data_IF_177023143680
#
_entry.id   IF_177023143680
#
_cell.length_a   1.000
_cell.length_b   1.000
_cell.length_c   1.000
_cell.angle_alpha   90.00
_cell.angle_beta   90.00
_cell.angle_gamma   90.00
#
_symmetry.space_group_name_H-M   'P 1'
#
loop_
_entity.id
_entity.type
_entity.pdbx_description
1 polymer ?
#
# COMPACT_ATOMS: atom_id res chain seq x y z
N UNK A 1 -10.09 37.11 -4.24
CA UNK A 1 -10.31 35.91 -3.08
C UNK A 1 -9.41 34.77 -3.40
N UNK A 2 -8.71 34.15 -2.48
CA UNK A 2 -7.67 33.23 -2.04
C UNK A 2 -8.77 31.75 -2.25
N UNK A 3 -8.44 30.74 -3.16
CA UNK A 3 -9.05 29.85 -2.56
C UNK A 3 -8.39 28.33 -3.26
N UNK A 4 -8.37 27.51 -1.74
CA UNK A 4 -7.54 26.38 -1.60
C UNK A 4 -8.30 25.15 -1.86
N UNK A 5 -8.06 24.31 -3.18
CA UNK A 5 -8.49 23.49 -3.47
C UNK A 5 -7.78 21.84 -2.92
N UNK A 6 -8.11 21.34 -2.50
CA UNK A 6 -7.66 19.93 -1.21
C UNK A 6 -8.75 18.94 -1.39
N UNK A 7 -9.21 18.26 -2.68
CA UNK A 7 -10.14 17.18 -2.55
C UNK A 7 -9.09 16.32 -2.18
N UNK A 8 -9.98 14.84 -1.92
CA UNK A 8 -9.05 13.03 -2.67
C UNK A 8 -10.14 12.59 -3.74
N UNK A 9 -9.46 11.68 -4.05
CA UNK A 9 -10.03 11.09 -5.05
C UNK A 9 -11.37 10.42 -4.86
N UNK A 10 -11.73 10.59 -6.24
CA UNK A 10 -13.69 9.71 -5.99
C UNK A 10 -13.22 8.54 -6.63
N UNK A 11 -13.40 7.45 -5.82
CA UNK A 11 -12.65 6.07 -5.65
C UNK A 11 -13.60 5.17 -6.83
N UNK A 12 -12.99 4.66 -7.50
CA UNK A 12 -12.99 4.10 -8.79
C UNK A 12 -14.16 5.31 -9.82
N UNK A 13 -13.86 6.40 -9.78
CA UNK A 13 -14.10 7.34 -10.67
C UNK A 13 -13.02 8.60 -11.45
N UNK A 14 -12.73 9.47 -10.41
CA UNK A 14 -11.37 10.53 -10.90
C UNK A 14 -10.81 10.33 -9.47
N UNK A 15 -9.75 10.39 -10.00
CA UNK A 15 -8.47 11.23 -9.40
C UNK A 15 -8.59 12.49 -8.68
N UNK A 16 -7.40 12.46 -7.83
CA UNK A 16 -7.47 13.85 -7.23
C UNK A 16 -7.43 15.15 -7.32
N UNK A 17 -6.13 15.24 -8.77
CA UNK A 17 -5.87 15.67 -10.00
C UNK A 17 -6.62 16.41 -10.89
N UNK A 18 -7.09 14.94 -11.31
CA UNK A 18 -8.95 15.47 -11.99
C UNK A 18 -9.59 16.07 -11.44
N UNK A 19 -10.09 16.13 -10.37
CA UNK A 19 -10.88 16.38 -9.47
C UNK A 19 -10.84 18.36 -9.62
N UNK A 20 -9.31 18.53 -9.12
CA UNK A 20 -8.58 19.67 -8.92
C UNK A 20 -8.74 20.70 -10.11
N UNK A 21 -8.25 19.80 -11.13
CA UNK A 21 -9.12 20.84 -12.43
C UNK A 21 -10.10 21.37 -12.47
N UNK A 22 -11.10 20.09 -12.50
CA UNK A 22 -12.44 20.22 -12.93
C UNK A 22 -12.93 21.29 -11.65
N UNK A 23 -12.80 21.45 -10.83
CA UNK A 23 -13.07 22.22 -9.61
C UNK A 23 -12.55 23.77 -10.09
N UNK A 24 -11.44 23.94 -9.89
CA UNK A 24 -10.66 25.23 -10.72
C UNK A 24 -11.26 25.75 -12.16
N UNK A 25 -11.48 24.43 -13.31
CA UNK A 25 -12.40 25.13 -14.37
C UNK A 25 -13.91 26.31 -14.62
N UNK A 26 -14.63 25.29 -13.00
CA UNK A 26 -15.83 25.79 -12.19
C UNK A 26 -15.54 26.79 -11.84
N UNK A 27 -14.84 27.18 -10.89
CA UNK A 27 -14.31 28.22 -10.10
C UNK A 27 -14.47 29.62 -11.44
N UNK A 28 -13.26 29.36 -11.76
CA UNK A 28 -13.15 30.56 -12.94
C UNK A 28 -13.99 31.22 -13.93
N UNK A 29 -14.95 30.03 -14.22
CA UNK A 29 -16.66 30.55 -14.91
C UNK A 29 -17.42 31.62 -14.10
N UNK A 30 -17.10 31.63 -12.89
CA UNK A 30 -17.78 32.41 -11.68
C UNK A 30 -17.37 33.63 -11.18
N UNK A 31 -15.89 33.58 -10.56
CA UNK A 31 -14.84 34.21 -10.48
C UNK A 31 -13.95 33.94 -11.28
N UNK A 32 -13.63 35.00 -11.97
CA UNK A 32 -12.63 34.89 -13.29
C UNK A 32 -11.04 35.33 -12.56
N UNK A 33 -11.38 36.16 -11.20
CA UNK A 33 -10.11 36.85 -10.81
C UNK A 33 -10.27 36.11 -9.62
N UNK A 34 -10.38 34.95 -9.01
CA UNK A 34 -9.71 33.83 -7.96
C UNK A 34 -8.52 33.55 -8.52
N UNK A 35 -7.61 33.85 -6.96
CA UNK A 35 -6.27 33.35 -7.16
C UNK A 35 -6.49 31.69 -6.69
N UNK A 36 -5.98 30.79 -7.33
CA UNK A 36 -6.07 29.32 -7.17
C UNK A 36 -5.51 28.87 -7.11
N UNK A 37 -4.90 27.93 -5.66
CA UNK A 37 -4.29 26.71 -5.27
C UNK A 37 -4.75 25.58 -5.15
N UNK A 38 -4.21 24.87 -5.98
CA UNK A 38 -4.51 23.15 -6.18
C UNK A 38 -3.76 22.07 -5.01
N UNK A 39 -4.05 21.53 -4.23
CA UNK A 39 -3.05 20.46 -3.79
C UNK A 39 -4.34 19.40 -3.54
N UNK A 40 -3.81 18.32 -4.66
CA UNK A 40 -4.57 17.07 -4.35
C UNK A 40 -4.12 16.09 -3.56
N UNK A 41 -4.93 15.73 -2.79
CA UNK A 41 -4.67 14.74 -1.51
C UNK A 41 -4.86 13.50 -1.72
N UNK A 42 -4.81 12.51 -0.42
CA UNK A 42 -4.43 11.49 -1.21
C UNK A 42 -4.60 10.64 0.66
N UNK A 43 -5.08 9.57 0.54
CA UNK A 43 -4.83 8.59 1.97
C UNK A 43 -3.72 7.48 2.00
N UNK A 44 -2.80 7.59 1.71
CA UNK A 44 -1.40 6.58 1.06
C UNK A 44 -2.38 5.19 0.20
N UNK A 45 -3.59 5.65 -0.02
CA UNK A 45 -4.13 4.59 -1.53
C UNK A 45 -4.20 4.97 -2.43
N UNK A 46 -4.84 5.19 -3.45
CA UNK A 46 -5.48 5.05 -4.64
C UNK A 46 -4.74 6.55 -5.50
N UNK A 47 -3.67 6.96 -5.83
CA UNK A 47 -3.59 8.13 -6.85
C UNK A 47 -2.00 9.10 -5.71
N UNK A 48 -1.88 8.48 -4.69
CA UNK A 48 -0.81 8.58 -3.73
C UNK A 48 0.95 8.72 -4.51
N UNK A 49 0.77 8.03 -5.36
CA UNK A 49 1.66 7.91 -5.86
C UNK A 49 1.99 8.70 -7.33
N UNK A 50 0.81 8.99 -7.57
CA UNK A 50 0.89 10.62 -8.50
C UNK A 50 0.89 12.10 -7.99
N UNK A 51 0.77 12.46 -6.65
CA UNK A 51 0.48 13.11 -5.93
C UNK A 51 2.08 12.94 -5.37
N UNK A 52 2.59 12.42 -5.16
CA UNK A 52 4.19 12.66 -4.06
C UNK A 52 5.18 12.48 -5.21
N UNK A 53 4.95 11.97 -7.04
CA UNK A 53 5.66 12.07 -8.10
C UNK A 53 5.85 13.53 -8.31
N UNK A 54 4.73 14.51 -8.44
CA UNK A 54 4.77 15.68 -8.95
C UNK A 54 5.07 16.62 -7.79
N UNK A 55 4.72 16.40 -6.56
CA UNK A 55 5.64 17.12 -5.37
C UNK A 55 6.71 17.37 -5.62
N UNK A 56 7.51 15.75 -5.91
CA UNK A 56 8.68 15.57 -5.82
C UNK A 56 9.45 16.46 -7.26
N UNK A 57 8.49 16.64 -8.25
CA UNK A 57 9.24 16.63 -9.81
C UNK A 57 9.54 15.58 -10.17
N UNK A 58 9.09 14.63 -9.81
CA UNK A 58 10.34 13.23 -9.90
C UNK A 58 9.17 12.63 -11.28
N UNK A 59 10.01 11.23 -11.54
CA UNK A 59 9.61 10.94 -12.76
C UNK A 59 9.01 9.34 -12.61
N UNK A 60 7.98 8.71 -13.27
CA UNK A 60 7.62 7.17 -13.43
C UNK A 60 8.44 6.37 -14.02
N UNK A 61 8.83 5.03 -13.74
CA UNK A 61 8.99 4.01 -14.36
C UNK A 61 8.07 2.74 -14.06
N UNK A 62 7.67 2.17 -15.49
CA UNK A 62 6.79 1.46 -15.74
C UNK A 62 7.43 -0.08 -16.57
N UNK A 63 7.29 -1.02 -15.02
CA UNK A 63 7.52 -2.10 -14.94
C UNK A 63 6.73 -3.25 -14.74
N UNK A 64 6.87 -4.28 -15.83
CA UNK A 64 5.79 -5.50 -15.72
C UNK A 64 6.60 -6.35 -14.37
N UNK A 65 5.51 -6.84 -13.34
CA UNK A 65 5.35 -7.41 -12.30
C UNK A 65 4.58 -8.41 -12.67
N UNK A 66 4.02 -9.33 -11.52
CA UNK A 66 3.17 -10.26 -11.21
C UNK A 66 1.88 -9.78 -10.23
N UNK A 67 0.86 -10.00 -11.08
CA UNK A 67 -0.54 -9.56 -10.32
C UNK A 67 -0.74 -10.36 -9.17
N UNK A 68 -1.68 -10.18 -8.61
CA UNK A 68 -2.41 -11.29 -7.49
C UNK A 68 -2.68 -12.29 -7.99
N UNK A 69 -2.56 -12.78 -9.19
CA UNK A 69 -2.99 -14.32 -9.52
C UNK A 69 -1.61 -15.09 -10.79
N UNK A 70 -0.44 -14.38 -10.57
CA UNK A 70 0.91 -14.22 -11.00
C UNK A 70 1.07 -14.19 -12.51
N UNK A 71 0.24 -13.37 -13.39
CA UNK A 71 -0.11 -12.94 -14.56
C UNK A 71 0.62 -11.64 -14.69
N UNK A 72 1.23 -11.47 -15.72
CA UNK A 72 1.83 -10.29 -15.99
C UNK A 72 0.91 -8.96 -15.73
N UNK A 73 1.53 -8.04 -15.34
CA UNK A 73 0.58 -6.38 -15.19
C UNK A 73 1.93 -5.27 -15.69
N UNK A 74 1.25 -4.25 -15.96
CA UNK A 74 2.63 -2.66 -15.90
C UNK A 74 2.08 -2.14 -14.67
N UNK A 75 3.20 -2.24 -13.72
CA UNK A 75 2.88 -1.11 -12.43
C UNK A 75 3.97 -0.36 -12.80
N UNK A 76 3.50 1.14 -12.20
CA UNK A 76 4.37 1.94 -12.18
C UNK A 76 5.14 2.22 -10.81
N UNK A 77 6.57 3.06 -10.97
CA UNK A 77 7.53 2.97 -9.61
C UNK A 77 7.52 4.73 -9.63
N UNK A 78 7.33 5.66 -8.63
CA UNK A 78 7.22 6.99 -8.33
C UNK A 78 8.84 7.11 -7.92
N UNK A 79 9.89 8.10 -8.66
CA UNK A 79 11.48 8.09 -8.55
C UNK A 79 11.24 9.76 -8.17
N UNK A 80 11.88 10.20 -6.88
CA UNK A 80 13.09 11.19 -7.10
C UNK A 80 14.28 10.70 -7.25
N UNK A 81 14.76 10.64 -7.76
CA UNK A 81 16.34 10.33 -8.05
C UNK A 81 17.52 11.62 -7.21
N UNK A 82 17.06 12.54 -7.25
CA UNK A 82 18.14 13.46 -6.48
C UNK A 82 18.03 13.46 -5.35
N UNK A 83 17.17 12.67 -4.36
CA UNK A 83 16.80 12.64 -2.87
C UNK A 83 16.92 10.91 -2.93
N UNK A 84 16.97 10.29 -3.80
CA UNK A 84 17.28 8.86 -3.23
C UNK A 84 16.00 8.55 -3.13
N UNK A 85 14.48 8.65 -3.39
CA UNK A 85 13.69 8.06 -3.29
C UNK A 85 12.70 7.67 -4.09
N UNK A 86 11.52 6.90 -3.72
CA UNK A 86 10.83 6.27 -4.51
C UNK A 86 9.41 5.90 -3.47
N UNK A 87 8.31 6.14 -4.56
CA UNK A 87 6.94 5.87 -3.86
C UNK A 87 6.57 4.26 -4.79
N UNK A 88 5.79 3.78 -4.23
CA UNK A 88 5.06 2.04 -4.82
C UNK A 88 3.71 2.21 -4.49
N UNK A 89 2.91 2.24 -4.97
CA UNK A 89 1.23 1.73 -4.56
C UNK A 89 1.61 0.33 -4.60
N UNK A 90 0.92 -0.25 -4.33
CA UNK A 90 0.98 -2.24 -4.03
C UNK A 90 -0.17 -2.11 -4.74
N UNK A 91 -1.50 -1.52 -4.40
CA UNK A 91 -2.30 -1.55 -5.40
C UNK A 91 -2.31 -2.21 -6.97
N UNK A 92 -1.59 -1.39 -7.86
CA UNK A 92 -0.57 -1.38 -9.13
C UNK A 92 -0.17 -3.27 -9.38
N UNK A 93 0.05 -3.82 -8.46
CA UNK A 93 0.93 -4.94 -8.38
C UNK A 93 0.20 -5.98 -8.09
N UNK A 94 -0.91 -5.87 -6.70
CA UNK A 94 -1.42 -6.64 -5.96
C UNK A 94 -2.87 -6.24 -5.52
N UNK A 95 -3.09 -5.37 -6.26
CA UNK A 95 -4.55 -4.97 -5.86
C UNK A 95 -5.80 -5.37 -6.09
N UNK A 96 -6.91 -4.95 -5.45
CA UNK A 96 -8.11 -5.47 -5.95
C UNK A 96 -8.85 -5.33 -6.93
N UNK A 97 -8.57 -3.83 -7.49
CA UNK A 97 -8.71 -3.55 -8.83
C UNK A 97 -8.14 -4.10 -10.34
N UNK A 98 -7.49 -5.00 -10.45
CA UNK A 98 -6.94 -6.00 -11.26
C UNK A 98 -7.41 -7.35 -11.57
N UNK A 99 -8.44 -7.33 -10.66
CA UNK A 99 -9.19 -8.86 -10.87
C UNK A 99 -10.89 -8.45 -10.83
N UNK A 100 -11.60 -9.19 -11.57
CA UNK A 100 -12.35 -9.48 -11.62
C UNK A 100 -13.40 -9.93 -10.47
N UNK A 101 -15.38 -9.65 -10.47
CA UNK A 101 -15.46 -10.10 -9.36
C UNK A 101 -15.14 -11.97 -8.94
N UNK A 102 -15.43 -12.54 -9.97
CA UNK A 102 -15.14 -14.10 -10.11
C UNK A 102 -13.84 -14.15 -9.77
N UNK A 103 -12.72 -13.72 -10.21
CA UNK A 103 -11.27 -14.13 -9.72
C UNK A 103 -11.36 -13.84 -8.32
N UNK A 104 -11.67 -13.11 -7.32
CA UNK A 104 -11.48 -12.94 -6.04
C UNK A 104 -11.17 -14.11 -5.27
N UNK A 105 -9.97 -14.08 -5.01
CA UNK A 105 -9.91 -15.35 -3.91
C UNK A 105 -8.82 -15.01 -2.87
N UNK A 106 -8.78 -14.75 -1.81
CA UNK A 106 -7.49 -14.48 -1.27
C UNK A 106 -7.06 -15.18 -0.73
N UNK A 107 -7.56 -16.52 -0.63
CA UNK A 107 -6.24 -17.79 -0.80
C UNK A 107 -5.54 -17.86 -1.77
N UNK A 108 -5.70 -17.38 -2.49
CA UNK A 108 -4.69 -17.42 -4.06
C UNK A 108 -3.86 -15.98 -4.28
N UNK A 109 -4.43 -15.21 -3.92
CA UNK A 109 -4.02 -13.81 -4.09
C UNK A 109 -2.51 -13.43 -3.15
N UNK A 110 -1.63 -13.13 -3.92
CA UNK A 110 0.28 -12.94 -3.51
C UNK A 110 0.35 -11.64 -3.44
N UNK A 111 1.00 -11.56 -2.72
CA UNK A 111 1.54 -10.12 -2.59
C UNK A 111 2.93 -9.82 -3.40
N UNK A 112 3.40 -10.62 -4.53
CA UNK A 112 4.67 -10.96 -4.69
C UNK A 112 5.16 -9.95 -6.06
N UNK A 113 3.92 -9.56 -6.61
CA UNK A 113 4.49 -8.30 -7.55
C UNK A 113 4.37 -6.90 -6.55
N UNK A 114 4.40 -6.65 -5.70
CA UNK A 114 4.62 -5.51 -4.97
C UNK A 114 6.07 -5.95 -4.16
N UNK A 115 6.64 -6.95 -3.97
CA UNK A 115 7.69 -7.74 -3.50
C UNK A 115 8.83 -7.29 -4.94
N UNK A 116 8.15 -7.55 -5.83
CA UNK A 116 9.02 -7.12 -7.10
C UNK A 116 9.30 -5.83 -7.47
N UNK A 117 8.17 -4.68 -7.31
CA UNK A 117 8.45 -3.34 -7.40
C UNK A 117 9.23 -2.84 -6.48
N UNK A 118 8.92 -3.35 -5.10
CA UNK A 118 10.20 -2.88 -4.24
C UNK A 118 11.50 -3.22 -4.42
N UNK A 119 11.91 -4.64 -4.81
CA UNK A 119 13.02 -5.20 -4.88
C UNK A 119 14.06 -4.17 -5.88
N UNK A 120 13.45 -3.63 -7.27
CA UNK A 120 13.21 -2.34 -8.79
C UNK A 120 14.27 -1.85 -8.02
N UNK A 121 13.00 -0.92 -7.20
CA UNK A 121 13.37 0.39 -5.91
C UNK A 121 14.87 0.44 -5.43
N UNK A 122 15.08 -0.94 -4.96
CA UNK A 122 16.20 -0.62 -3.99
C UNK A 122 17.19 -1.20 -4.63
N UNK A 123 17.25 -1.69 -5.79
CA UNK A 123 18.39 -2.05 -6.71
C UNK A 123 18.42 -1.00 -7.65
N UNK A 124 17.65 0.25 -7.69
CA UNK A 124 18.00 1.61 -7.96
C UNK A 124 18.79 2.47 -7.27
N UNK A 125 19.41 1.74 -6.08
CA UNK A 125 20.14 2.73 -4.67
C UNK A 125 19.47 3.63 -3.94
N UNK A 126 17.94 3.78 -4.23
CA UNK A 126 17.32 4.56 -3.15
C UNK A 126 17.31 4.53 -1.50
N UNK A 127 16.92 5.36 -0.77
CA UNK A 127 17.55 4.94 0.66
C UNK A 127 16.56 5.55 1.53
N UNK A 128 15.05 5.87 0.68
CA UNK A 128 13.84 5.68 1.17
C UNK A 128 12.82 5.47 0.11
N UNK A 129 12.00 4.84 0.73
CA UNK A 129 10.58 4.08 -0.05
C UNK A 129 9.18 4.44 1.00
N UNK A 130 8.63 5.34 0.04
CA UNK A 130 7.25 4.79 0.53
C UNK A 130 6.19 4.07 0.08
N UNK A 131 5.77 3.65 0.68
CA UNK A 131 4.80 2.09 0.15
C UNK A 131 3.46 2.74 0.56
N UNK A 132 2.55 2.90 -0.14
CA UNK A 132 0.91 2.48 -0.20
C UNK A 132 0.49 1.75 -0.23
N UNK A 133 -0.67 1.07 0.84
CA UNK A 133 -0.52 0.00 0.95
C UNK A 133 -2.31 -0.10 0.71
N UNK A 134 -2.99 0.59 0.71
CA UNK A 134 -4.95 1.26 0.41
C UNK A 134 -5.04 -0.42 -1.11
N UNK A 135 -6.36 -0.46 -1.12
CA UNK A 135 -6.52 -1.39 -2.53
C UNK A 135 -6.19 -2.72 -2.56
N UNK A 136 -5.67 -3.19 -1.48
CA UNK A 136 -5.27 -4.77 -2.01
C UNK A 136 -6.21 -6.02 -1.92
N UNK A 137 -5.67 -6.50 -3.27
CA UNK A 137 -6.55 -8.18 -3.21
C UNK A 137 -6.13 -9.48 -2.45
N UNK A 138 -5.09 -9.13 -1.69
CA UNK A 138 -4.22 -10.36 -0.96
C UNK A 138 -4.40 -10.48 0.47
N UNK A 139 -4.24 -11.70 0.96
CA UNK A 139 -4.68 -12.00 2.54
C UNK A 139 -3.46 -12.96 2.94
N UNK A 140 -2.26 -12.62 2.26
CA UNK A 140 -0.92 -13.51 2.55
C UNK A 140 -0.08 -12.85 3.99
N UNK A 141 -0.25 -12.09 3.97
CA UNK A 141 0.84 -11.33 5.04
C UNK A 141 1.46 -10.68 4.46
N UNK A 142 1.72 -10.37 3.71
CA UNK A 142 2.88 -9.29 2.84
C UNK A 142 4.13 -10.91 2.69
N UNK A 143 3.63 -11.78 2.72
CA UNK A 143 4.89 -13.44 2.72
C UNK A 143 4.98 -13.17 1.42
N UNK A 144 4.17 -12.98 0.14
CA UNK A 144 4.90 -13.07 -1.41
C UNK A 144 5.82 -12.08 -1.49
N UNK A 145 5.58 -10.59 -0.73
CA UNK A 145 6.29 -9.76 -0.79
C UNK A 145 7.83 -9.86 -0.02
N UNK A 146 7.57 -10.57 0.53
CA UNK A 146 9.00 -11.29 1.25
C UNK A 146 9.88 -12.13 0.37
N UNK A 147 9.09 -12.91 -0.25
CA UNK A 147 9.54 -13.75 -1.11
C UNK A 147 10.51 -13.60 -2.09
N UNK A 148 9.33 -12.45 -2.84
CA UNK A 148 10.10 -11.51 -4.00
C UNK A 148 11.55 -11.36 -3.50
N UNK A 149 11.55 -10.32 -1.89
CA UNK A 149 12.35 -9.85 -1.57
C UNK A 149 13.75 -10.64 -1.14
N UNK A 150 13.75 -12.17 -1.57
CA UNK A 150 14.51 -13.60 -1.19
C UNK A 150 14.45 -13.84 0.13
N UNK A 151 13.32 -13.74 1.03
CA UNK A 151 13.46 -14.23 2.77
C UNK A 151 13.11 -15.76 1.53
N UNK A 152 13.00 -16.75 2.09
CA UNK A 152 13.19 -18.36 1.93
C UNK A 152 11.98 -18.29 2.96
N UNK A 153 10.78 -19.31 2.72
CA UNK A 153 9.71 -20.09 3.13
C UNK A 153 9.68 -21.24 3.23
N UNK A 154 10.16 -22.15 4.21
CA UNK A 154 10.65 -23.45 4.14
C UNK A 154 9.29 -24.31 4.55
N UNK A 155 8.72 -25.42 3.95
CA UNK A 155 7.94 -26.59 4.88
C UNK A 155 8.48 -27.55 5.63
N UNK A 156 8.03 -28.29 6.29
CA UNK A 156 8.30 -29.46 7.25
C UNK A 156 9.46 -30.38 6.28
N UNK A 157 9.36 -30.49 5.10
CA UNK A 157 9.86 -30.91 4.28
C UNK A 157 11.68 -30.57 4.27
N UNK A 158 11.72 -28.95 4.04
CA UNK A 158 12.78 -28.89 3.62
C UNK A 158 12.88 -28.25 2.76
N UNK A 159 11.63 -27.60 1.55
CA UNK A 159 11.39 -27.39 0.20
C UNK A 159 10.79 -25.64 0.90
N UNK A 160 11.51 -24.92 -0.39
CA UNK A 160 10.92 -23.42 -0.39
C UNK A 160 9.35 -23.85 -0.69
N UNK A 161 8.58 -23.06 -0.34
CA UNK A 161 6.66 -22.50 -0.72
C UNK A 161 6.81 -20.91 -1.36
N UNK A 162 6.12 -21.21 -2.07
CA UNK A 162 5.60 -19.39 -2.71
C UNK A 162 4.84 -19.69 -1.98
N UNK A 163 4.77 -18.12 -1.18
CA UNK A 163 3.93 -18.21 0.39
C UNK A 163 2.23 -17.66 -0.13
N UNK A 164 1.20 -17.96 0.57
CA UNK A 164 -0.45 -17.33 -0.02
C UNK A 164 -1.10 -17.47 0.85
N UNK A 165 -2.24 -16.73 0.87
CA UNK A 165 -2.90 -16.86 2.34
C UNK A 165 -3.47 -18.17 2.23
N UNK A 166 -3.60 -19.18 1.55
CA UNK A 166 -4.31 -20.52 1.58
C UNK A 166 -3.16 -21.58 2.47
N UNK A 167 -1.52 -21.24 2.51
CA UNK A 167 -0.66 -22.22 2.34
C UNK A 167 0.22 -21.94 3.81
N UNK A 168 0.05 -20.81 4.14
CA UNK A 168 0.87 -20.26 5.28
C UNK A 168 1.19 -20.80 6.55
N UNK A 169 0.06 -21.60 6.62
CA UNK A 169 -0.07 -22.82 7.76
C UNK A 169 0.82 -23.84 7.83
N UNK A 170 1.87 -24.29 6.48
CA UNK A 170 2.67 -24.98 5.80
C UNK A 170 4.05 -24.58 6.17
N UNK A 171 3.62 -23.19 5.87
CA UNK A 171 5.52 -22.45 6.53
C UNK A 171 5.88 -22.88 7.88
N UNK A 172 7.23 -23.82 8.04
CA UNK A 172 7.46 -24.17 9.71
C UNK A 172 8.71 -23.17 9.73
N UNK A 173 9.36 -22.44 8.21
CA UNK A 173 10.58 -22.07 8.90
C UNK A 173 10.90 -20.58 7.67
N UNK A 174 11.29 -19.11 8.38
CA UNK A 174 11.63 -18.17 7.28
C UNK A 174 13.18 -18.37 7.41
N UNK A 175 13.60 -18.00 6.28
CA UNK A 175 15.27 -17.95 6.02
C UNK A 175 15.29 -16.47 5.64
N UNK A 176 16.17 -15.70 6.43
CA UNK A 176 16.45 -14.01 5.52
C UNK A 176 17.55 -14.56 4.63
N UNK A 177 17.70 -13.12 3.45
CA UNK A 177 18.34 -13.15 2.79
C UNK A 177 19.66 -13.08 2.96
N UNK A 178 20.87 -13.08 2.86
CA UNK A 178 22.39 -13.43 2.94
C UNK A 178 22.52 -11.40 3.44
N UNK A 179 22.05 -10.85 2.40
CA UNK A 179 21.87 -9.14 2.49
C UNK A 179 20.70 -8.42 2.32
N UNK A 180 20.86 -7.71 3.53
CA UNK A 180 19.47 -6.84 4.50
C UNK A 180 19.91 -5.62 4.65
N UNK A 181 20.72 -5.03 3.60
CA UNK A 181 20.66 -3.54 3.37
C UNK A 181 19.45 -2.68 2.95
N UNK A 182 18.31 -2.92 3.81
CA UNK A 182 17.30 -1.93 2.89
C UNK A 182 17.15 -0.61 3.24
N UNK A 183 16.74 0.25 2.56
CA UNK A 183 16.14 1.68 2.30
C UNK A 183 15.51 1.70 3.72
N UNK A 184 15.43 3.04 4.15
CA UNK A 184 14.38 3.65 5.14
C UNK A 184 12.65 3.23 3.93
N UNK A 185 12.05 2.15 4.92
CA UNK A 185 10.53 2.02 4.34
C UNK A 185 9.74 2.30 5.58
N UNK A 186 8.82 3.34 3.95
CA UNK A 186 7.40 4.61 5.48
C UNK A 186 6.45 3.65 4.14
N UNK A 187 5.30 2.78 5.19
CA UNK A 187 4.21 2.00 5.03
C UNK A 187 3.08 3.65 5.37
N UNK A 188 2.56 3.72 4.16
CA UNK A 188 1.16 4.83 4.45
C UNK A 188 -0.15 4.38 4.92
N UNK A 189 -0.26 3.89 6.08
CA UNK A 189 -1.47 3.39 6.91
C UNK A 189 -2.19 4.21 7.57
N UNK A 190 -3.43 4.35 6.98
CA UNK A 190 -4.81 5.10 8.10
C UNK A 190 -5.73 4.16 8.28
N UNK A 191 -5.60 2.95 8.75
CA UNK A 191 -5.89 1.93 9.41
C UNK A 191 -5.41 1.76 10.90
N UNK A 192 -6.10 1.07 11.74
CA UNK A 192 -5.32 0.63 13.17
C UNK A 192 -5.18 -1.14 13.58
N UNK A 193 -6.06 -1.60 12.65
CA UNK A 193 -6.71 -2.89 12.58
C UNK A 193 -5.29 -3.92 12.98
N UNK A 194 -5.35 -4.92 13.90
CA UNK A 194 -4.23 -5.47 14.74
C UNK A 194 -4.16 -7.10 13.28
N UNK A 195 -3.33 -7.53 13.57
CA UNK A 195 -2.92 -8.87 12.28
C UNK A 195 -4.26 -9.44 12.05
N UNK A 196 -4.56 -10.14 13.72
CA UNK A 196 -5.57 -11.13 13.26
C UNK A 196 -6.77 -10.76 14.46
N UNK A 197 -7.46 -11.47 15.08
CA UNK A 197 -8.87 -11.37 15.77
C UNK A 197 -9.52 -10.83 15.30
N UNK A 198 -10.83 -10.48 16.13
CA UNK A 198 -12.00 -9.73 15.19
C UNK A 198 -12.21 -8.69 15.03
N UNK A 199 -11.29 -7.97 15.11
CA UNK A 199 -10.74 -6.48 14.03
C UNK A 199 -9.84 -7.08 13.32
N UNK A 200 -9.39 -7.99 13.19
CA UNK A 200 -7.99 -8.70 12.42
C UNK A 200 -7.93 -8.11 10.72
N UNK A 201 -7.00 -8.60 9.85
CA UNK A 201 -6.70 -8.40 8.54
C UNK A 201 -8.08 -9.20 7.92
N UNK A 202 -8.23 -10.62 8.24
CA UNK A 202 -9.03 -11.26 7.48
C UNK A 202 -10.35 -11.11 8.13
N UNK A 203 -10.81 -10.90 9.39
CA UNK A 203 -11.87 -10.53 9.81
C UNK A 203 -12.75 -9.27 8.73
N UNK A 204 -11.96 -7.93 8.99
CA UNK A 204 -12.72 -7.20 8.72
C UNK A 204 -12.79 -7.09 7.13
N UNK A 205 -11.07 -6.91 6.53
CA UNK A 205 -11.04 -7.07 4.84
C UNK A 205 -11.10 -8.36 4.12
N UNK A 206 -11.41 -9.50 4.74
CA UNK A 206 -11.35 -11.11 3.94
C UNK A 206 -12.55 -10.70 2.89
N UNK A 207 -13.74 -10.35 3.18
CA UNK A 207 -15.38 -10.37 2.81
C UNK A 207 -14.84 -9.78 1.42
N UNK A 208 -14.19 -8.37 1.43
CA UNK A 208 -14.59 -7.71 0.31
C UNK A 208 -13.26 -8.13 -0.56
N UNK A 209 -12.41 -9.12 -0.81
CA UNK A 209 -11.44 -9.79 -1.40
C UNK A 209 -11.86 -11.27 -1.71
N UNK A 210 -13.43 -11.54 -1.07
CA UNK A 210 -13.94 -12.28 -1.98
C UNK A 210 -13.98 -13.94 -0.91
N UNK A 211 -13.40 -13.52 0.79
CA UNK A 211 -13.55 -14.59 1.21
C UNK A 211 -14.90 -14.86 2.26
N UNK A 212 -15.17 -16.38 2.04
CA UNK A 212 -16.36 -16.65 3.18
C UNK A 212 -16.27 -16.61 4.39
N UNK A 213 -16.99 -16.61 5.15
CA UNK A 213 -16.79 -17.06 6.61
C UNK A 213 -15.93 -18.22 7.60
N UNK A 214 -15.69 -19.19 6.46
CA UNK A 214 -15.07 -20.04 6.84
C UNK A 214 -13.12 -20.08 6.59
N UNK A 215 -13.06 -19.50 5.30
CA UNK A 215 -11.50 -18.96 4.74
C UNK A 215 -11.56 -17.87 5.65
N UNK A 216 -12.41 -17.43 6.15
CA UNK A 216 -11.95 -15.76 7.30
C UNK A 216 -11.15 -16.34 8.38
N UNK A 217 -12.10 -17.44 8.82
CA UNK A 217 -11.78 -18.33 10.34
C UNK A 217 -9.99 -18.87 10.09
N UNK A 218 -10.01 -19.16 8.50
CA UNK A 218 -8.29 -20.32 8.07
C UNK A 218 -7.29 -18.95 8.33
N UNK A 219 -7.91 -17.95 7.35
CA UNK A 219 -6.93 -16.58 7.00
C UNK A 219 -6.45 -16.40 8.04
N UNK A 220 -7.26 -15.89 9.26
CA UNK A 220 -7.09 -15.83 10.74
C UNK A 220 -5.87 -16.33 11.31
N UNK A 221 -5.97 -17.12 11.59
CA UNK A 221 -5.21 -18.34 11.78
C UNK A 221 -3.51 -18.54 10.89
N UNK A 222 -3.68 -18.67 10.07
CA UNK A 222 -2.74 -18.23 9.14
C UNK A 222 -2.01 -17.75 9.23
N UNK A 223 -2.25 -16.08 9.49
CA UNK A 223 -1.75 -14.99 10.01
C UNK A 223 -1.28 -15.22 11.33
N UNK A 224 -1.65 -15.37 11.98
CA UNK A 224 -1.29 -15.82 13.69
C UNK A 224 -0.21 -16.63 13.71
N UNK A 225 -0.53 -17.67 13.04
CA UNK A 225 1.07 -18.62 12.62
C UNK A 225 2.03 -18.31 12.14
N UNK A 226 2.17 -16.92 10.75
CA UNK A 226 2.93 -16.71 10.11
C UNK A 226 3.65 -15.57 11.21
N UNK A 227 2.77 -14.55 11.74
CA UNK A 227 3.13 -14.04 12.84
C UNK A 227 4.21 -14.53 14.25
N UNK A 228 3.56 -15.75 14.43
CA UNK A 228 4.83 -16.31 14.97
C UNK A 228 6.13 -16.56 14.93
N UNK A 229 6.07 -17.26 13.01
CA UNK A 229 7.31 -17.24 12.87
C UNK A 229 8.40 -15.95 12.74
N UNK A 230 7.47 -14.65 12.46
CA UNK A 230 8.25 -13.52 12.23
C UNK A 230 9.28 -13.35 13.80
N UNK A 231 8.07 -13.77 14.60
CA UNK A 231 8.72 -13.29 16.39
C UNK A 231 10.01 -13.91 16.27
N UNK A 232 9.81 -16.14 15.88
CA UNK A 232 11.22 -16.60 15.96
C UNK A 232 11.92 -16.74 15.15
N UNK A 233 11.92 -16.40 13.85
CA UNK A 233 13.10 -16.61 12.91
C UNK A 233 13.95 -15.24 12.43
N UNK A 234 12.63 -13.56 12.52
CA UNK A 234 12.81 -12.97 12.24
C UNK A 234 12.99 -12.16 13.61
N UNK A 235 13.08 -12.47 14.94
CA UNK A 235 12.98 -11.36 15.84
C UNK A 235 11.87 -10.57 15.77
N UNK A 236 10.97 -10.29 15.12
CA UNK A 236 9.83 -9.20 14.81
C UNK A 236 8.37 -9.68 15.54
N UNK A 237 8.18 -8.72 16.53
CA UNK A 237 6.98 -9.15 17.63
C UNK A 237 6.13 -7.88 17.00
N UNK A 238 5.13 -8.03 15.69
CA UNK A 238 4.09 -7.18 15.38
C UNK A 238 2.85 -7.16 15.41
N UNK A 239 2.46 -8.38 15.66
CA UNK A 239 0.61 -9.30 15.08
C UNK A 239 -0.04 -7.93 16.18
N UNK A 240 0.14 -7.01 17.16
CA UNK A 240 -0.60 -6.54 17.94
C UNK A 240 -0.33 -4.80 17.50
N UNK A 241 1.09 -4.76 17.11
CA UNK A 241 0.63 -2.90 16.52
C UNK A 241 -0.26 -2.68 15.98
N UNK A 242 -0.53 -1.39 15.84
CA UNK A 242 -1.95 -0.83 14.98
C UNK A 242 -1.31 -0.86 13.96
N UNK A 243 -2.03 -1.10 12.97
CA UNK A 243 -2.27 -1.15 11.20
C UNK A 243 -1.46 -2.57 10.91
N UNK A 244 -0.52 -3.35 11.57
CA UNK A 244 -0.08 -4.46 11.16
C UNK A 244 -1.18 -5.39 10.50
N UNK A 245 -2.34 -4.94 10.94
CA UNK A 245 -3.80 -5.98 9.84
C UNK A 245 -3.68 -5.05 8.60
N UNK A 246 -3.43 -4.30 8.15
CA UNK A 246 -3.76 -3.15 7.11
C UNK A 246 -3.20 -3.85 5.26
N UNK A 247 -4.39 -4.00 4.43
CA UNK A 247 -3.69 -4.59 3.75
C UNK A 247 -3.65 -6.29 3.36
N UNK A 248 -4.16 -7.14 4.52
CA UNK A 248 -4.26 -8.24 4.22
C UNK A 248 -2.94 -8.74 5.34
N UNK A 249 -2.90 -8.01 6.15
CA UNK A 249 -1.25 -8.49 7.16
C UNK A 249 -0.17 -7.68 6.19
N UNK A 250 0.22 -7.24 5.03
CA UNK A 250 1.01 -6.51 4.75
C UNK A 250 1.86 -5.57 5.48
N UNK A 251 0.92 -4.76 6.37
CA UNK A 251 1.33 -4.10 7.32
C UNK A 251 2.41 -4.80 8.61
N UNK A 252 1.60 -5.47 8.97
CA UNK A 252 2.76 -6.57 9.59
C UNK A 252 4.06 -7.07 8.61
N UNK A 253 3.85 -7.26 7.80
CA UNK A 253 4.66 -8.19 6.21
C UNK A 253 6.00 -6.94 6.86
N UNK A 254 5.54 -5.72 6.23
CA UNK A 254 6.46 -4.73 6.16
C UNK A 254 7.38 -4.36 7.21
N UNK A 255 6.64 -4.63 8.53
CA UNK A 255 8.03 -4.18 10.07
C UNK A 255 8.42 -5.45 9.83
N UNK A 256 8.12 -6.76 9.51
CA UNK A 256 8.73 -7.68 9.95
C UNK A 256 10.01 -8.24 8.77
N UNK A 257 9.55 -7.67 8.19
CA UNK A 257 11.04 -8.09 6.31
C UNK A 257 11.67 -7.32 6.58
N UNK A 258 11.24 -5.87 6.61
CA UNK A 258 11.74 -4.63 6.23
C UNK A 258 12.04 -3.55 7.50
N UNK A 259 11.85 -4.04 8.69
CA UNK A 259 11.78 -2.89 9.90
C UNK A 259 11.12 -1.27 9.12
N UNK A 260 9.77 -1.77 8.35
CA UNK A 260 9.24 -0.43 8.01
C UNK A 260 8.54 0.30 9.19
N UNK A 261 8.48 1.38 8.96
CA UNK A 261 7.47 2.13 9.84
C UNK A 261 5.76 2.59 9.21
N UNK A 262 5.28 2.34 9.90
CA UNK A 262 3.87 2.97 9.31
C UNK A 262 3.68 3.97 10.26
N UNK A 263 3.18 5.10 9.08
CA UNK A 263 2.56 6.54 9.09
C UNK A 263 1.34 6.69 8.67
N UNK A 264 0.70 7.65 8.90
CA UNK A 264 -0.87 8.15 8.56
C UNK A 264 -0.44 8.68 7.34
N UNK A 265 -0.97 8.29 6.23
CA UNK A 265 -0.38 8.45 4.46
C UNK A 265 -1.30 9.69 4.62
N UNK A 266 -2.50 10.66 5.33
CA UNK A 266 -2.91 11.99 4.96
C UNK A 266 -1.88 12.72 5.67
N UNK A 267 -1.37 12.43 7.01
CA UNK A 267 -0.29 13.18 7.53
C UNK A 267 0.91 13.47 7.04
N UNK A 268 0.94 12.42 6.31
CA UNK A 268 2.66 12.16 5.06
C UNK A 268 1.88 13.28 4.52
N UNK A 269 1.00 13.54 3.56
CA UNK A 269 0.87 14.01 2.12
C UNK A 269 0.46 15.80 3.04
N UNK A 270 0.14 15.90 3.56
CA UNK A 270 -0.68 17.27 4.42
C UNK A 270 0.66 18.00 4.90
N UNK A 271 1.99 17.09 5.60
CA UNK A 271 3.17 18.01 5.76
C UNK A 271 4.03 18.30 4.35
N UNK A 272 3.98 17.30 3.76
CA UNK A 272 4.51 17.33 2.04
C UNK A 272 4.16 18.50 0.91
N UNK A 273 2.94 18.97 1.28
CA UNK A 273 2.31 20.07 0.42
C UNK A 273 1.92 20.88 1.68
N UNK A 274 2.87 20.95 2.46
CA UNK A 274 2.72 22.63 3.36
C UNK A 274 0.80 22.36 3.74
N UNK A 275 0.05 22.03 3.83
CA UNK A 275 -1.18 22.05 3.81
C UNK A 275 -1.75 23.17 4.52
N UNK A 276 -1.55 22.60 5.84
CA UNK A 276 -2.04 24.04 6.75
C UNK A 276 -0.96 25.40 6.84
N UNK A 277 -0.33 26.05 5.76
CA UNK A 277 0.12 27.19 5.51
C UNK A 277 -0.80 27.75 4.55
N UNK A 278 -1.02 26.54 3.57
CA UNK A 278 -2.07 27.23 2.10
C UNK A 278 -3.71 27.45 2.99
N UNK A 279 -3.98 26.54 3.95
CA UNK A 279 -5.04 26.46 4.22
C UNK A 279 -5.00 28.10 5.22
N UNK A 280 -3.64 28.42 5.84
CA UNK A 280 -3.64 29.93 6.24
C UNK A 280 -4.03 30.78 5.27
N UNK A 281 -3.48 30.69 4.22
CA UNK A 281 -3.29 31.40 2.87
C UNK A 281 -4.52 31.95 2.27
N UNK A 282 -5.74 30.50 2.59
CA UNK A 282 -6.61 30.62 1.63
C UNK A 282 -8.19 31.70 2.12
N UNK A 283 -8.85 32.06 1.85
CA UNK A 283 -10.23 32.62 2.39
C UNK A 283 -10.98 31.83 1.94
N UNK A 284 -11.19 30.86 1.49
CA UNK A 284 -12.26 29.58 1.37
C UNK A 284 -11.26 28.44 0.87
N UNK A 285 -11.64 27.24 1.13
CA UNK A 285 -11.12 25.86 1.00
C UNK A 285 -12.52 25.17 0.42
N UNK A 286 -11.70 24.61 -0.25
CA UNK A 286 -12.67 23.56 -1.26
C UNK A 286 -12.58 22.53 -1.25
N UNK A 287 -12.93 21.02 -0.59
CA UNK A 287 -12.48 19.63 -0.30
C UNK A 287 -13.68 19.03 -0.67
N UNK A 288 -13.22 17.67 -0.50
CA UNK A 288 -14.58 16.42 -1.09
C UNK A 288 -13.87 15.07 -1.11
N UNK A 289 -14.30 13.89 -0.85
CA UNK A 289 -14.24 12.69 -1.43
C UNK A 289 -15.45 11.74 -1.84
N UNK A 290 -14.86 10.74 -2.66
CA UNK A 290 -15.99 10.01 -3.25
C UNK A 290 -16.04 8.32 -2.90
N UNK A 291 -17.50 8.05 -2.68
CA UNK A 291 -17.45 6.94 -1.71
C UNK A 291 -18.40 5.96 -2.54
N UNK A 292 -18.36 4.65 -2.84
CA UNK A 292 -18.90 3.97 -3.39
C UNK A 292 -19.42 2.66 -2.88
N UNK A 293 -18.94 3.05 -2.01
CA UNK A 293 -19.44 2.30 -0.67
C UNK A 293 -20.75 2.10 0.08
#
# INVERSE_FOLDING_TARGET
MKILIAPNAFKGSLSSPEICQLLKDGILKSSPHGEIEMVPLGDGGDGTLEVLVDLWGGTFETQTVRDPLDRPVEAPIGFDLNRKRAVIEMARASGLALLAVDEKDPLLASSFGTGQLLRIAIDSGVQEIFLGIGGSATNDGGAGMGAALGFDHMNGDGESLIPRGGNLDAIEQIIPPEFQNWPRVTVLCDVTNPLCGHNGASAVYGPQKGATPDQVRMLDRNLDHLARLWQRDLGRDVAHIPGSGAAGGMGGGAMAYLDARLVSGTDVLFKMTDLDERVQWADLVITGEGALD
#
